data_IF_838809824964
#
_entry.id   IF_838809824964
#
_cell.length_a   1.000
_cell.length_b   1.000
_cell.length_c   1.000
_cell.angle_alpha   90.00
_cell.angle_beta   90.00
_cell.angle_gamma   90.00
#
_symmetry.space_group_name_H-M   'P 1'
#
loop_
_entity.id
_entity.type
_entity.pdbx_description
1 polymer ?
#
# COMPACT_ATOMS: atom_id res chain seq x y z
N UNK A 1 20.26 -23.01 -8.82
CA UNK A 1 20.22 -24.39 -9.26
C UNK A 1 18.92 -24.11 -10.61
N UNK A 2 19.14 -24.63 -11.76
CA UNK A 2 18.26 -24.31 -12.65
C UNK A 2 17.29 -25.18 -12.70
N UNK A 3 15.78 -25.20 -12.32
CA UNK A 3 14.99 -25.95 -12.16
C UNK A 3 14.75 -26.48 -13.65
N UNK A 4 13.91 -28.00 -13.21
CA UNK A 4 13.56 -28.70 -14.41
C UNK A 4 12.06 -27.42 -15.28
N UNK A 5 12.12 -26.87 -16.49
CA UNK A 5 11.35 -26.05 -17.03
C UNK A 5 10.08 -26.63 -17.30
N UNK A 6 10.39 -28.05 -17.67
CA UNK A 6 9.61 -28.86 -18.14
C UNK A 6 8.09 -28.81 -17.11
N UNK A 7 8.32 -28.69 -15.69
CA UNK A 7 7.89 -28.97 -14.62
C UNK A 7 7.15 -27.83 -13.72
N UNK A 8 7.47 -26.67 -14.76
CA UNK A 8 6.93 -25.55 -14.12
C UNK A 8 5.20 -25.82 -14.74
N UNK A 9 4.30 -26.08 -14.05
CA UNK A 9 2.85 -25.82 -14.14
C UNK A 9 2.51 -24.92 -14.03
N UNK A 10 1.10 -24.43 -14.71
CA UNK A 10 0.46 -23.12 -15.39
C UNK A 10 -0.76 -22.66 -14.71
N UNK A 11 -1.26 -22.96 -13.06
CA UNK A 11 -2.71 -23.35 -12.52
C UNK A 11 -3.57 -22.37 -13.54
N UNK A 12 -4.72 -22.83 -12.98
CA UNK A 12 -6.02 -21.97 -13.29
C UNK A 12 -6.87 -21.52 -12.05
N UNK A 13 -6.69 -20.24 -11.52
CA UNK A 13 -7.27 -19.63 -10.56
C UNK A 13 -8.66 -19.15 -10.44
N UNK A 14 -9.56 -19.94 -10.26
CA UNK A 14 -10.81 -20.11 -10.38
C UNK A 14 -11.94 -18.57 -9.36
N UNK A 15 -12.46 -17.64 -10.05
CA UNK A 15 -13.92 -17.47 -9.05
C UNK A 15 -15.32 -17.97 -9.14
N UNK A 16 -15.93 -19.01 -9.05
CA UNK A 16 -16.90 -19.61 -9.96
C UNK A 16 -18.21 -18.51 -9.03
N UNK A 17 -17.71 -18.13 -8.35
CA UNK A 17 -19.38 -17.17 -7.89
C UNK A 17 -19.85 -15.61 -9.10
N UNK A 18 -18.22 -15.39 -9.66
CA UNK A 18 -18.68 -14.73 -10.81
C UNK A 18 -18.34 -15.03 -12.04
N UNK A 19 -18.24 -16.00 -12.23
CA UNK A 19 -17.95 -16.96 -13.27
C UNK A 19 -16.56 -16.89 -14.16
N UNK A 20 -15.14 -16.41 -12.97
CA UNK A 20 -14.45 -15.92 -13.81
C UNK A 20 -13.14 -17.32 -13.55
N UNK A 21 -12.27 -17.14 -14.21
CA UNK A 21 -11.25 -17.95 -14.29
C UNK A 21 -9.88 -17.78 -14.91
N UNK A 22 -8.83 -17.88 -14.37
CA UNK A 22 -7.43 -17.21 -15.15
C UNK A 22 -6.17 -17.82 -15.21
N UNK A 23 -5.59 -18.08 -16.46
CA UNK A 23 -4.26 -18.78 -16.18
C UNK A 23 -3.27 -18.23 -14.85
N UNK A 24 -3.24 -18.37 -13.96
CA UNK A 24 -1.95 -17.56 -12.76
C UNK A 24 -2.09 -18.30 -11.73
N UNK A 25 -1.00 -17.81 -10.80
CA UNK A 25 -1.09 -18.25 -9.44
C UNK A 25 -1.44 -17.77 -8.68
N UNK A 26 -2.42 -16.67 -8.78
CA UNK A 26 -3.34 -15.56 -7.85
C UNK A 26 -4.37 -14.61 -8.77
N UNK A 27 -5.56 -15.16 -8.12
CA UNK A 27 -6.86 -13.99 -9.07
C UNK A 27 -7.38 -13.02 -7.59
N UNK A 28 -7.31 -12.08 -7.58
CA UNK A 28 -7.60 -10.66 -6.71
C UNK A 28 -8.95 -10.17 -7.09
N UNK A 29 -9.98 -10.75 -6.52
CA UNK A 29 -11.49 -9.96 -6.43
C UNK A 29 -11.65 -8.55 -5.75
N UNK A 30 -11.80 -7.61 -6.23
CA UNK A 30 -11.43 -6.37 -5.71
C UNK A 30 -13.67 -5.86 -6.03
N UNK A 31 -13.83 -5.71 -4.67
CA UNK A 31 -15.19 -5.27 -4.53
C UNK A 31 -15.46 -3.54 -3.83
N UNK A 32 -15.83 -2.94 -4.52
CA UNK A 32 -16.42 -1.77 -4.05
C UNK A 32 -17.57 -0.79 -3.99
N UNK A 33 -18.38 -0.58 -3.16
CA UNK A 33 -19.70 -0.11 -2.95
C UNK A 33 -19.45 1.36 -3.67
N UNK A 34 -20.52 1.55 -3.92
CA UNK A 34 -21.00 3.28 -4.27
C UNK A 34 -21.95 3.84 -3.09
N UNK A 35 -20.58 4.84 -2.30
CA UNK A 35 -21.03 5.29 -1.18
C UNK A 35 -20.68 6.78 -1.10
N UNK A 36 -21.51 7.52 -0.29
CA UNK A 36 -21.06 8.65 0.34
C UNK A 36 -19.57 8.95 0.49
N UNK A 37 -18.72 10.04 0.29
CA UNK A 37 -17.15 10.46 1.20
C UNK A 37 -17.60 11.89 1.13
N UNK A 38 -17.60 12.09 2.54
CA UNK A 38 -17.35 13.71 2.66
C UNK A 38 -15.69 14.46 2.47
N UNK A 39 -15.56 15.53 2.26
CA UNK A 39 -14.39 15.97 1.94
C UNK A 39 -14.86 17.55 2.69
N UNK A 40 -13.40 18.09 3.23
CA UNK A 40 -13.70 19.29 4.28
C UNK A 40 -13.19 20.49 3.41
N UNK A 41 -12.92 21.49 3.37
CA UNK A 41 -12.13 22.98 2.87
C UNK A 41 -12.00 23.63 3.52
N UNK A 42 -11.45 24.45 4.22
CA UNK A 42 -11.21 25.54 5.57
C UNK A 42 -11.17 27.07 4.36
N UNK A 43 -12.13 27.61 4.62
CA UNK A 43 -12.12 28.75 3.60
C UNK A 43 -11.33 29.66 5.02
N UNK A 44 -10.71 31.09 4.24
CA UNK A 44 -10.84 32.29 5.47
C UNK A 44 -11.47 32.91 4.52
N UNK A 45 -12.18 33.49 5.66
CA UNK A 45 -13.60 34.57 5.46
C UNK A 45 -12.53 35.51 4.91
N UNK A 46 -12.22 36.27 4.43
CA UNK A 46 -12.10 37.54 3.64
C UNK A 46 -12.91 38.76 4.52
N UNK A 47 -12.90 39.10 6.15
CA UNK A 47 -13.27 40.03 6.79
C UNK A 47 -12.91 41.10 6.38
N UNK A 48 -14.05 41.66 5.36
CA UNK A 48 -14.72 42.70 5.29
C UNK A 48 -14.24 43.48 7.08
N UNK A 49 -12.98 43.83 7.35
CA UNK A 49 -12.89 44.71 8.34
C UNK A 49 -12.79 45.89 8.07
N UNK A 50 -14.02 46.57 8.69
CA UNK A 50 -13.93 47.75 8.61
C UNK A 50 -13.01 48.62 9.43
N UNK A 51 -11.78 49.01 9.00
CA UNK A 51 -10.89 49.48 9.77
C UNK A 51 -11.29 51.21 10.65
N UNK A 52 -11.59 50.69 11.67
CA UNK A 52 -11.98 51.70 12.58
C UNK A 52 -11.15 51.29 13.66
N UNK A 53 -9.98 51.60 13.66
CA UNK A 53 -9.03 51.43 14.68
C UNK A 53 -9.68 52.68 15.94
N UNK A 54 -10.34 52.20 16.60
CA UNK A 54 -10.49 52.90 17.82
C UNK A 54 -9.43 52.01 19.23
N UNK A 55 -8.76 52.81 20.03
CA UNK A 55 -7.88 53.22 20.68
C UNK A 55 -7.66 52.29 21.90
N UNK A 56 -7.04 51.31 22.26
CA UNK A 56 -6.86 50.62 23.06
C UNK A 56 -7.39 49.52 24.02
N UNK A 57 -6.81 48.43 23.55
CA UNK A 57 -7.40 47.46 24.70
C UNK A 57 -6.96 45.86 23.57
N UNK A 58 -6.07 44.81 24.15
CA UNK A 58 -6.34 43.67 23.62
C UNK A 58 -7.34 42.92 23.06
N UNK A 59 -7.93 42.56 22.48
CA UNK A 59 -8.08 41.20 21.67
C UNK A 59 -8.08 41.07 20.46
N UNK A 60 -7.40 39.73 19.91
CA UNK A 60 -7.16 39.45 18.55
C UNK A 60 -8.47 39.33 17.37
N UNK A 61 -8.46 39.71 16.58
CA UNK A 61 -9.10 39.86 15.45
C UNK A 61 -8.91 38.45 14.88
N UNK A 62 -9.50 37.61 15.31
CA UNK A 62 -9.29 36.64 14.59
C UNK A 62 -10.00 36.20 13.75
N UNK A 63 -9.22 35.58 12.17
CA UNK A 63 -9.78 35.01 11.08
C UNK A 63 -10.91 34.14 11.63
N UNK A 64 -12.05 34.32 10.97
CA UNK A 64 -13.16 33.41 10.64
C UNK A 64 -12.72 32.48 9.76
N UNK A 65 -12.68 31.48 10.13
CA UNK A 65 -11.92 30.30 9.40
C UNK A 65 -13.43 29.64 9.50
N UNK A 66 -14.10 29.31 7.76
CA UNK A 66 -15.50 28.44 7.46
C UNK A 66 -15.33 27.18 7.28
N UNK A 67 -15.24 26.18 7.95
CA UNK A 67 -14.96 24.77 7.32
C UNK A 67 -16.53 24.69 6.14
N UNK A 68 -16.23 24.24 4.99
CA UNK A 68 -17.39 23.87 4.01
C UNK A 68 -16.93 22.68 3.79
N UNK A 69 -18.00 21.84 3.53
CA UNK A 69 -18.19 20.39 3.38
C UNK A 69 -18.97 20.08 2.27
N UNK A 70 -18.00 19.27 1.49
CA UNK A 70 -19.06 18.55 0.31
C UNK A 70 -19.37 17.08 0.28
N UNK A 71 -19.85 16.29 -0.16
CA UNK A 71 -20.70 15.21 -0.30
C UNK A 71 -20.40 15.06 -1.92
N UNK A 72 -19.56 13.53 -2.51
CA UNK A 72 -19.15 12.80 -3.28
C UNK A 72 -20.41 10.97 -3.53
N UNK A 73 -20.29 10.90 -4.20
CA UNK A 73 -20.48 9.69 -4.78
C UNK A 73 -19.46 8.76 -5.23
N UNK A 74 -18.67 8.01 -4.40
CA UNK A 74 -17.28 7.44 -4.72
C UNK A 74 -17.42 5.89 -4.50
N UNK A 75 -16.79 5.25 -5.81
CA UNK A 75 -16.44 4.01 -5.24
C UNK A 75 -15.69 3.53 -4.46
N UNK A 76 -15.74 2.65 -3.16
CA UNK A 76 -14.71 2.72 -2.39
C UNK A 76 -14.80 1.32 -1.86
N UNK A 77 -13.73 0.80 -1.86
CA UNK A 77 -14.11 -1.17 -1.62
C UNK A 77 -13.78 -1.00 0.61
N UNK A 78 -13.59 -0.05 0.63
CA UNK A 78 -13.59 -0.16 2.33
C UNK A 78 -14.95 0.53 2.67
N UNK A 79 -15.56 0.40 3.54
CA UNK A 79 -16.76 0.83 4.68
C UNK A 79 -16.72 2.19 4.79
N UNK A 80 -17.31 3.45 4.42
CA UNK A 80 -17.54 4.83 4.94
C UNK A 80 -18.43 4.78 5.90
N UNK A 81 -17.91 5.51 7.08
CA UNK A 81 -18.41 5.50 8.52
C UNK A 81 -19.46 6.69 8.36
N UNK A 82 -20.36 6.81 7.91
CA UNK A 82 -21.38 8.29 7.42
C UNK A 82 -21.78 8.64 8.89
N UNK A 83 -21.61 7.91 9.99
CA UNK A 83 -22.21 8.23 11.55
C UNK A 83 -20.98 9.98 11.78
N UNK A 84 -19.83 9.78 11.07
CA UNK A 84 -18.95 10.49 11.79
C UNK A 84 -19.29 12.28 10.50
N UNK A 85 -20.03 11.78 9.27
CA UNK A 85 -20.46 13.19 8.61
C UNK A 85 -21.06 14.42 9.29
N UNK A 86 -20.51 15.20 8.89
CA UNK A 86 -21.26 17.16 9.33
C UNK A 86 -22.51 17.07 9.79
N UNK A 87 -22.72 16.66 7.84
CA UNK A 87 -24.43 16.40 7.36
C UNK A 87 -25.05 14.97 7.60
N UNK A 88 -25.76 14.80 8.54
CA UNK A 88 -26.53 13.55 8.77
C UNK A 88 -27.74 13.05 7.56
N UNK A 89 -28.14 13.91 6.71
CA UNK A 89 -29.08 13.43 5.84
C UNK A 89 -27.62 12.53 4.80
N UNK A 90 -26.89 12.57 4.86
CA UNK A 90 -26.06 11.53 3.55
C UNK A 90 -25.59 10.29 5.06
N UNK A 91 -26.48 9.11 4.36
CA UNK A 91 -26.22 8.10 4.85
C UNK A 91 -25.78 7.21 4.29
N UNK A 92 -24.53 6.24 4.62
CA UNK A 92 -24.26 4.93 3.60
C UNK A 92 -24.52 3.64 4.52
N UNK A 93 -24.74 2.56 3.72
CA UNK A 93 -25.41 1.53 3.58
C UNK A 93 -24.29 1.07 4.99
N UNK A 94 -25.29 0.26 5.82
CA UNK A 94 -24.68 -0.59 6.87
C UNK A 94 -23.32 -1.70 6.47
N UNK A 95 -22.16 -2.31 7.03
CA UNK A 95 -21.64 -3.46 6.73
C UNK A 95 -22.25 -4.68 6.28
N UNK A 96 -23.55 -4.70 6.38
CA UNK A 96 -23.77 -6.07 5.91
C UNK A 96 -24.65 -6.09 5.04
N UNK A 97 -24.43 -4.51 4.44
CA UNK A 97 -25.30 -4.70 2.93
C UNK A 97 -24.20 -4.78 2.16
N UNK A 98 -22.45 -5.25 2.90
CA UNK A 98 -21.76 -5.88 1.60
C UNK A 98 -21.82 -7.33 1.55
N UNK A 99 -23.35 -7.90 0.52
CA UNK A 99 -23.10 -9.23 0.53
C UNK A 99 -21.59 -9.78 -0.38
N UNK A 100 -20.59 -9.04 -0.89
CA UNK A 100 -19.35 -9.37 -0.93
C UNK A 100 -18.24 -9.06 -0.98
N UNK A 101 -17.80 -9.75 -0.62
CA UNK A 101 -16.01 -9.03 -0.54
C UNK A 101 -14.67 -9.20 -0.73
N UNK A 102 -14.08 -8.42 -0.86
CA UNK A 102 -12.77 -8.60 -1.82
C UNK A 102 -11.98 -10.36 -1.29
N UNK A 103 -11.18 -10.67 -2.07
CA UNK A 103 -10.64 -12.35 -1.71
C UNK A 103 -9.43 -12.20 -2.90
N UNK A 104 -8.67 -12.70 -2.10
CA UNK A 104 -7.37 -13.43 -2.84
C UNK A 104 -7.88 -15.04 -3.04
N UNK A 105 -7.32 -14.86 -4.53
CA UNK A 105 -7.54 -17.06 -4.96
C UNK A 105 -6.42 -17.29 -4.85
N UNK A 106 -5.19 -18.07 -4.16
CA UNK A 106 -4.15 -18.49 -4.79
C UNK A 106 -4.26 -20.03 -5.39
N UNK A 107 -3.27 -20.43 -6.20
CA UNK A 107 -3.95 -21.56 -7.16
C UNK A 107 -2.83 -22.66 -5.61
N UNK A 108 -3.30 -23.44 -5.66
CA UNK A 108 -3.33 -24.95 -4.89
C UNK A 108 -1.70 -25.47 -5.12
N UNK A 109 -1.23 -25.65 -6.32
CA UNK A 109 -0.12 -26.17 -6.61
C UNK A 109 1.10 -25.55 -7.66
N UNK A 110 1.20 -24.13 -6.91
CA UNK A 110 2.48 -23.38 -7.51
C UNK A 110 3.46 -24.02 -7.19
N UNK A 111 4.30 -24.17 -8.39
CA UNK A 111 5.74 -24.93 -8.49
C UNK A 111 6.41 -24.13 -9.29
N UNK A 112 7.93 -23.72 -8.93
CA UNK A 112 8.87 -23.30 -10.23
C UNK A 112 10.06 -24.54 -10.16
N UNK A 113 10.40 -25.43 -11.19
CA UNK A 113 10.70 -26.38 -11.38
C UNK A 113 10.15 -27.41 -10.18
N UNK A 114 11.28 -27.91 -9.07
CA UNK A 114 10.48 -28.77 -8.36
C UNK A 114 10.33 -27.95 -6.53
N UNK A 115 10.69 -26.80 -6.98
CA UNK A 115 9.96 -26.43 -5.85
C UNK A 115 9.06 -25.41 -5.68
N UNK A 116 7.64 -26.06 -4.64
CA UNK A 116 6.95 -25.69 -4.26
C UNK A 116 7.04 -23.86 -3.43
N UNK A 117 6.06 -22.97 -4.04
CA UNK A 117 5.66 -21.97 -3.68
C UNK A 117 5.15 -22.06 -2.40
N UNK A 118 5.27 -20.94 -1.66
CA UNK A 118 4.17 -20.74 -0.67
C UNK A 118 3.46 -19.38 -1.00
N UNK A 119 2.28 -19.43 -0.12
CA UNK A 119 1.69 -18.34 -0.04
C UNK A 119 2.08 -17.13 0.00
N UNK A 120 2.48 -16.79 1.11
CA UNK A 120 3.05 -15.47 1.27
C UNK A 120 4.70 -15.17 0.08
N UNK A 121 4.85 -16.20 -0.58
CA UNK A 121 5.81 -15.86 -1.79
C UNK A 121 4.82 -15.40 -2.95
N UNK A 122 3.45 -16.03 -2.64
CA UNK A 122 2.85 -15.27 -4.15
C UNK A 122 2.13 -14.41 -3.77
N UNK A 123 1.77 -14.18 -2.46
CA UNK A 123 0.97 -12.94 -2.27
C UNK A 123 1.86 -11.82 -1.99
N UNK A 124 3.50 -11.50 -2.35
CA UNK A 124 4.57 -10.68 -2.48
C UNK A 124 4.63 -10.50 -4.11
N UNK A 125 3.83 -10.97 -5.05
CA UNK A 125 4.06 -10.70 -6.48
C UNK A 125 3.47 -9.76 -6.69
N UNK A 126 4.16 -8.01 -7.38
CA UNK A 126 3.97 -6.69 -7.67
C UNK A 126 2.58 -6.85 -8.82
N UNK A 127 3.31 -7.56 -9.71
CA UNK A 127 2.46 -7.56 -10.67
C UNK A 127 1.18 -8.26 -10.91
N UNK A 128 0.38 -7.72 -11.17
CA UNK A 128 -1.07 -7.80 -11.43
C UNK A 128 -1.96 -6.93 -13.05
N UNK A 129 -2.31 -8.00 -13.53
CA UNK A 129 -2.95 -8.16 -15.24
C UNK A 129 -3.89 -7.96 -14.70
N UNK A 130 -5.16 -7.28 -15.38
CA UNK A 130 -6.45 -6.66 -15.24
C UNK A 130 -7.03 -7.99 -15.77
N UNK A 131 -8.43 -8.58 -15.52
CA UNK A 131 -8.91 -9.95 -16.27
C UNK A 131 -9.99 -9.07 -16.99
N UNK A 132 -9.92 -9.61 -18.52
CA UNK A 132 -10.80 -8.93 -19.23
C UNK A 132 -12.49 -10.10 -18.82
N UNK A 133 -13.53 -9.17 -18.87
CA UNK A 133 -14.52 -9.31 -18.98
C UNK A 133 -15.28 -9.44 -19.81
N UNK A 134 -15.03 -8.99 -21.19
CA UNK A 134 -15.56 -9.31 -22.68
C UNK A 134 -16.27 -10.36 -22.66
N UNK A 135 -17.41 -10.21 -23.38
CA UNK A 135 -18.10 -11.43 -23.78
C UNK A 135 -17.36 -12.85 -24.54
N UNK A 136 -15.99 -12.29 -25.38
CA UNK A 136 -15.56 -13.82 -25.75
C UNK A 136 -14.90 -14.41 -24.55
N UNK A 137 -13.97 -13.54 -23.59
CA UNK A 137 -13.37 -13.81 -22.56
C UNK A 137 -14.37 -14.48 -21.78
N UNK A 138 -15.74 -13.81 -21.22
CA UNK A 138 -16.21 -14.59 -20.32
C UNK A 138 -16.85 -15.94 -20.87
N UNK A 139 -17.05 -16.22 -22.51
CA UNK A 139 -17.32 -17.57 -22.92
C UNK A 139 -16.14 -18.47 -22.79
N UNK A 140 -15.15 -18.11 -22.86
CA UNK A 140 -13.77 -19.02 -22.65
C UNK A 140 -13.85 -19.36 -21.13
N UNK A 141 -13.93 -18.63 -20.47
CA UNK A 141 -14.05 -18.98 -18.60
C UNK A 141 -14.86 -19.82 -18.13
N UNK A 142 -16.27 -19.63 -18.86
CA UNK A 142 -17.45 -20.63 -19.00
C UNK A 142 -16.87 -22.04 -19.37
N UNK A 143 -16.09 -22.44 -20.09
CA UNK A 143 -15.43 -23.64 -20.74
C UNK A 143 -14.67 -23.53 -19.57
N UNK A 144 -13.19 -23.32 -19.14
CA UNK A 144 -12.67 -23.75 -17.92
C UNK A 144 -13.41 -24.13 -17.39
N UNK A 145 -14.86 -23.29 -16.40
CA UNK A 145 -14.90 -23.41 -14.89
C UNK A 145 -16.07 -25.27 -14.89
N UNK A 146 -16.80 -25.14 -16.53
CA UNK A 146 -17.57 -26.75 -16.94
C UNK A 146 -15.98 -28.05 -17.02
N UNK A 147 -15.30 -27.53 -17.11
CA UNK A 147 -14.22 -28.60 -17.30
C UNK A 147 -13.51 -28.97 -15.85
N UNK A 148 -13.14 -27.79 -14.87
CA UNK A 148 -12.79 -27.76 -13.70
C UNK A 148 -13.61 -27.79 -12.59
N UNK A 149 -14.66 -27.66 -12.65
CA UNK A 149 -15.72 -27.26 -11.59
C UNK A 149 -17.14 -28.23 -11.67
N UNK A 150 -16.90 -28.25 -13.15
CA UNK A 150 -18.54 -29.14 -13.59
C UNK A 150 -19.85 -28.07 -14.02
N UNK A 151 -20.62 -28.63 -14.18
CA UNK A 151 -21.70 -27.52 -15.00
C UNK A 151 -22.82 -26.59 -14.31
N UNK A 152 -23.05 -27.11 -12.41
CA UNK A 152 -23.82 -26.83 -11.19
C UNK A 152 -23.60 -25.62 -11.12
N UNK A 153 -21.88 -24.29 -11.19
CA UNK A 153 -21.61 -23.46 -11.27
C UNK A 153 -22.06 -22.80 -11.39
N UNK A 154 -22.79 -22.49 -12.78
CA UNK A 154 -23.39 -21.22 -13.40
C UNK A 154 -24.66 -20.78 -12.73
N UNK A 155 -25.54 -22.05 -12.58
CA UNK A 155 -26.52 -22.02 -11.51
C UNK A 155 -26.90 -21.55 -10.31
N UNK A 156 -25.31 -21.51 -9.52
CA UNK A 156 -25.58 -21.28 -8.49
C UNK A 156 -24.30 -19.66 -8.31
N UNK A 157 -23.68 -19.19 -9.17
CA UNK A 157 -23.55 -18.01 -9.74
C UNK A 157 -24.13 -16.81 -9.58
N UNK A 158 -23.47 -15.50 -9.19
CA UNK A 158 -24.51 -14.48 -8.70
C UNK A 158 -24.16 -13.70 -10.11
N UNK A 159 -23.87 -13.97 -11.54
CA UNK A 159 -23.66 -13.82 -12.69
C UNK A 159 -25.40 -13.32 -13.16
N UNK A 160 -26.18 -14.34 -12.77
CA UNK A 160 -27.96 -13.85 -12.77
C UNK A 160 -28.40 -12.66 -12.71
N UNK A 161 -27.88 -11.97 -11.74
CA UNK A 161 -28.06 -10.59 -11.14
C UNK A 161 -27.11 -9.83 -11.21
N UNK A 162 -26.09 -9.99 -12.03
CA UNK A 162 -25.22 -9.06 -12.99
C UNK A 162 -25.51 -8.86 -13.97
N UNK A 163 -25.11 -7.18 -13.98
CA UNK A 163 -24.74 -6.63 -15.36
C UNK A 163 -23.69 -6.30 -15.48
N UNK A 164 -22.65 -6.89 -16.92
CA UNK A 164 -21.09 -6.78 -17.17
C UNK A 164 -21.38 -5.89 -17.88
N UNK A 165 -20.08 -4.54 -17.77
CA UNK A 165 -20.00 -3.30 -18.58
C UNK A 165 -18.42 -3.20 -18.52
N UNK A 166 -18.03 -2.42 -19.16
CA UNK A 166 -16.42 -1.61 -18.51
C UNK A 166 -15.65 -2.54 -18.10
N UNK A 167 -15.31 -3.87 -18.27
CA UNK A 167 -14.54 -4.66 -17.47
C UNK A 167 -15.24 -5.01 -15.91
N UNK A 168 -15.80 -4.57 -15.00
CA UNK A 168 -16.95 -4.52 -13.82
C UNK A 168 -17.83 -5.38 -14.25
N UNK A 169 -18.03 -6.06 -12.71
CA UNK A 169 -19.25 -6.86 -12.69
C UNK A 169 -20.11 -6.01 -11.65
N UNK A 170 -21.57 -5.24 -12.24
CA UNK A 170 -22.17 -4.24 -11.22
C UNK A 170 -23.68 -5.91 -10.75
N UNK A 171 -23.39 -5.07 -8.95
CA UNK A 171 -24.70 -6.18 -8.70
C UNK A 171 -25.88 -5.08 -8.28
N UNK A 172 -26.77 -4.30 -9.22
CA UNK A 172 -27.09 -3.26 -9.92
C UNK A 172 -28.85 -3.37 -9.01
N UNK A 173 -29.52 -2.90 -7.84
CA UNK A 173 -30.92 -3.23 -7.24
C UNK A 173 -31.59 -2.99 -8.40
N UNK A 174 -31.66 -1.82 -9.39
CA UNK A 174 -32.64 -1.52 -9.96
C UNK A 174 -32.35 -1.31 -11.72
N UNK A 175 -30.95 -2.29 -12.03
CA UNK A 175 -31.00 -2.10 -13.28
C UNK A 175 -30.78 -1.15 -14.51
N UNK A 176 -30.54 0.08 -14.21
CA UNK A 176 -30.17 1.89 -14.45
C UNK A 176 -29.00 2.02 -14.17
N UNK A 177 -28.92 2.92 -13.62
CA UNK A 177 -27.72 3.71 -13.80
C UNK A 177 -27.46 3.12 -11.88
N UNK A 178 -25.95 3.08 -11.72
CA UNK A 178 -25.49 2.88 -10.43
C UNK A 178 -26.03 3.93 -9.27
N UNK A 179 -26.79 3.43 -8.06
CA UNK A 179 -27.21 3.93 -7.39
C UNK A 179 -26.14 3.54 -5.71
N UNK A 180 -26.75 4.59 -4.47
CA UNK A 180 -26.39 4.31 -3.20
C UNK A 180 -26.18 2.79 -2.92
N UNK A 181 -25.37 2.07 -2.48
CA UNK A 181 -25.11 1.16 -1.87
C UNK A 181 -25.12 0.17 -3.05
N UNK A 182 -24.56 0.29 -4.74
CA UNK A 182 -24.39 -0.43 -5.26
C UNK A 182 -23.31 -1.15 -5.44
N UNK A 183 -23.12 -2.60 -5.67
CA UNK A 183 -21.62 -3.15 -6.01
C UNK A 183 -21.28 -2.97 -7.59
N UNK A 184 -19.88 -2.85 -7.31
CA UNK A 184 -19.05 -3.34 -8.63
C UNK A 184 -17.87 -3.74 -8.41
N UNK A 185 -17.61 -4.80 -9.25
CA UNK A 185 -16.53 -5.88 -8.76
C UNK A 185 -15.30 -6.07 -10.13
N UNK A 186 -13.89 -5.98 -10.06
CA UNK A 186 -13.45 -6.23 -10.68
C UNK A 186 -12.14 -7.50 -10.09
N UNK A 187 -11.61 -7.53 -11.57
CA UNK A 187 -10.72 -8.98 -11.06
C UNK A 187 -9.40 -8.34 -11.83
N UNK A 188 -8.33 -8.77 -11.01
CA UNK A 188 -7.14 -8.53 -11.23
C UNK A 188 -6.12 -10.46 -10.94
N UNK A 189 -5.21 -10.80 -12.28
CA UNK A 189 -4.64 -12.00 -12.00
C UNK A 189 -3.09 -11.51 -11.96
N UNK A 190 -2.36 -12.60 -10.99
CA UNK A 190 -1.16 -12.47 -11.52
C UNK A 190 -0.92 -13.81 -12.07
N UNK A 191 -0.58 -13.62 -13.58
CA UNK A 191 -0.06 -14.49 -14.34
C UNK A 191 1.49 -15.09 -14.66
N UNK A 192 1.00 -16.07 -15.89
CA UNK A 192 2.52 -16.74 -15.65
C UNK A 192 3.43 -15.73 -16.33
N UNK A 193 4.86 -15.47 -15.39
CA UNK A 193 6.03 -14.72 -16.09
C UNK A 193 7.45 -15.33 -14.93
N UNK A 194 8.09 -15.05 -15.66
CA UNK A 194 9.40 -14.86 -15.11
C UNK A 194 10.08 -14.18 -13.88
N UNK A 195 10.15 -15.17 -12.54
CA UNK A 195 10.91 -14.35 -11.41
C UNK A 195 11.92 -14.74 -10.96
N UNK A 196 12.59 -13.87 -10.13
CA UNK A 196 13.84 -14.82 -9.73
C UNK A 196 13.25 -14.62 -8.11
N UNK A 197 13.68 -15.64 -7.52
CA UNK A 197 13.47 -15.96 -6.14
C UNK A 197 14.50 -16.28 -5.29
N UNK A 198 15.08 -15.98 -4.10
CA UNK A 198 15.81 -15.86 -3.20
C UNK A 198 15.42 -16.79 -1.36
N UNK A 199 15.99 -17.43 -1.52
CA UNK A 199 15.56 -18.48 -0.02
C UNK A 199 16.49 -18.91 0.52
N UNK A 200 16.42 -20.11 1.67
CA UNK A 200 17.18 -21.27 2.32
C UNK A 200 16.19 -22.47 1.45
N UNK A 201 16.92 -23.04 0.87
CA UNK A 201 16.21 -24.30 0.22
C UNK A 201 16.01 -25.26 1.67
N UNK A 202 15.32 -26.04 1.78
CA UNK A 202 14.77 -26.86 2.68
C UNK A 202 13.90 -27.89 1.99
N UNK A 203 14.75 -29.00 1.42
CA UNK A 203 14.05 -30.09 0.28
C UNK A 203 13.61 -29.45 -0.69
N UNK A 204 11.94 -29.66 -0.95
CA UNK A 204 11.08 -29.23 -2.33
C UNK A 204 10.62 -27.66 -1.90
N UNK A 205 10.93 -27.22 -0.49
CA UNK A 205 10.56 -25.81 -0.28
C UNK A 205 11.45 -25.14 -0.20
N UNK A 206 10.93 -23.57 -0.32
CA UNK A 206 12.09 -22.15 -0.75
C UNK A 206 11.08 -21.57 1.08
N UNK A 207 12.04 -21.23 2.16
CA UNK A 207 11.20 -20.95 2.99
C UNK A 207 12.57 -19.63 3.37
N UNK A 208 12.24 -18.94 3.88
CA UNK A 208 13.32 -17.73 4.41
C UNK A 208 14.11 -18.31 5.65
N UNK A 209 15.76 -17.39 5.18
CA UNK A 209 16.68 -17.70 5.51
C UNK A 209 16.82 -16.61 6.85
N UNK A 210 17.11 -17.46 8.23
CA UNK A 210 17.48 -16.49 9.28
C UNK A 210 18.77 -15.61 8.89
N UNK A 211 19.20 -14.36 8.83
CA UNK A 211 19.93 -13.90 9.27
C UNK A 211 20.50 -13.78 10.44
N UNK A 212 22.37 -13.40 10.69
CA UNK A 212 22.51 -13.15 11.85
C UNK A 212 21.96 -12.21 12.69
N UNK A 213 21.81 -10.80 12.27
CA UNK A 213 20.78 -10.11 12.79
C UNK A 213 19.39 -9.72 12.97
N UNK A 214 18.79 -11.23 12.90
CA UNK A 214 17.74 -11.40 13.18
C UNK A 214 16.56 -11.13 11.93
N UNK A 215 16.86 -11.04 10.85
CA UNK A 215 16.66 -10.44 9.81
C UNK A 215 15.91 -11.67 8.66
N UNK A 216 14.89 -11.72 8.43
CA UNK A 216 14.34 -12.65 7.99
C UNK A 216 14.47 -12.58 6.33
N UNK A 217 15.50 -13.42 5.39
CA UNK A 217 15.50 -13.04 3.62
C UNK A 217 14.44 -14.08 2.87
N UNK A 218 13.61 -13.60 2.83
CA UNK A 218 12.55 -14.06 1.39
C UNK A 218 12.28 -13.38 0.44
N UNK A 219 13.12 -13.36 -0.68
CA UNK A 219 12.85 -12.46 -1.73
C UNK A 219 12.28 -12.76 -2.96
N UNK A 220 11.51 -12.50 -3.53
CA UNK A 220 10.65 -12.52 -4.82
C UNK A 220 11.10 -11.28 -5.58
N UNK A 221 11.90 -11.11 -6.74
CA UNK A 221 11.73 -10.36 -7.92
C UNK A 221 11.07 -10.40 -8.98
N UNK A 222 10.25 -9.51 -9.90
CA UNK A 222 10.37 -9.93 -10.93
C UNK A 222 11.46 -9.91 -12.24
N UNK A 223 11.80 -10.36 -13.39
CA UNK A 223 12.32 -10.81 -14.19
C UNK A 223 13.54 -11.86 -14.37
N UNK A 224 14.17 -12.29 -14.57
CA UNK A 224 15.56 -12.88 -15.07
C UNK A 224 16.54 -12.16 -13.94
N UNK A 225 16.46 -11.95 -12.75
CA UNK A 225 18.02 -11.22 -11.89
C UNK A 225 19.03 -11.49 -11.74
N UNK A 226 19.98 -11.58 -12.07
CA UNK A 226 21.27 -12.10 -10.82
C UNK A 226 21.05 -11.88 -10.16
N UNK A 227 22.31 -12.71 -9.34
CA UNK A 227 22.11 -12.78 -7.65
C UNK A 227 22.91 -11.11 -7.23
N UNK A 228 23.44 -10.37 -7.70
CA UNK A 228 23.81 -8.90 -7.24
C UNK A 228 22.43 -8.77 -7.34
N UNK A 229 22.02 -8.48 -8.22
CA UNK A 229 21.16 -7.19 -8.79
C UNK A 229 19.69 -7.69 -7.88
N UNK A 230 18.98 -9.35 -7.72
CA UNK A 230 18.46 -9.33 -6.84
C UNK A 230 18.34 -8.58 -5.51
N UNK A 231 19.81 -8.96 -4.72
CA UNK A 231 20.12 -7.80 -3.35
C UNK A 231 20.41 -6.51 -3.34
N UNK A 232 20.89 -5.59 -4.64
CA UNK A 232 20.67 -4.22 -4.91
C UNK A 232 19.65 -3.73 -5.30
N UNK A 233 18.75 -4.28 -5.93
CA UNK A 233 17.21 -4.04 -5.97
C UNK A 233 17.11 -3.64 -4.39
N UNK A 234 16.91 -4.90 -3.69
CA UNK A 234 16.43 -4.58 -2.00
C UNK A 234 16.82 -4.02 -1.22
N UNK A 235 18.28 -3.51 -1.29
CA UNK A 235 19.04 -2.76 -0.97
C UNK A 235 18.61 -1.38 -1.13
N UNK A 236 18.40 -1.38 -2.71
CA UNK A 236 17.61 0.07 -3.25
C UNK A 236 16.27 0.60 -2.30
N UNK A 237 15.64 -0.74 -2.60
CA UNK A 237 14.06 -0.15 -1.71
C UNK A 237 14.36 0.38 -0.11
N UNK A 238 15.18 -0.57 0.61
CA UNK A 238 15.24 0.00 1.96
C UNK A 238 16.16 1.45 1.74
N UNK A 239 17.14 1.79 0.91
CA UNK A 239 17.50 3.17 1.17
C UNK A 239 16.27 4.04 1.01
N UNK A 240 15.40 4.05 0.23
CA UNK A 240 14.61 5.04 -0.28
C UNK A 240 13.84 5.09 0.69
N UNK A 241 13.34 4.06 1.45
CA UNK A 241 12.27 3.87 2.61
C UNK A 241 12.71 4.45 3.60
N UNK A 242 14.32 4.57 3.76
CA UNK A 242 14.77 4.88 4.87
C UNK A 242 15.01 6.63 4.83
N UNK A 243 15.40 6.94 3.27
CA UNK A 243 15.68 8.47 3.00
C UNK A 243 14.09 9.08 2.96
N UNK A 244 12.72 8.59 2.83
CA UNK A 244 11.60 8.94 2.91
C UNK A 244 11.75 9.20 4.28
N UNK A 245 11.99 8.82 5.16
CA UNK A 245 11.71 8.55 6.98
C UNK A 245 12.64 9.76 7.17
N UNK A 246 13.61 9.76 7.06
CA UNK A 246 14.61 10.64 7.26
C UNK A 246 14.15 11.84 6.77
N UNK A 247 13.74 12.34 5.29
CA UNK A 247 13.52 13.83 5.15
C UNK A 247 11.94 14.10 6.04
N UNK A 248 10.96 12.75 6.29
CA UNK A 248 9.73 13.19 7.09
C UNK A 248 9.80 13.67 8.37
N UNK A 249 11.07 12.81 9.23
CA UNK A 249 11.33 13.58 10.19
C UNK A 249 12.07 14.58 10.34
N UNK A 250 12.88 15.15 9.27
CA UNK A 250 13.29 15.99 9.45
C UNK A 250 12.47 17.16 9.29
N UNK A 251 11.33 17.26 8.56
CA UNK A 251 10.07 18.38 8.28
C UNK A 251 9.42 17.76 9.54
N UNK A 252 9.04 17.14 10.48
CA UNK A 252 8.15 17.58 10.78
C UNK A 252 8.67 17.60 12.62
N UNK A 253 10.87 17.69 12.79
CA UNK A 253 11.05 18.30 13.56
C UNK A 253 11.09 20.10 13.12
N UNK A 254 11.33 20.42 11.61
CA UNK A 254 11.07 21.72 11.30
C UNK A 254 9.81 22.53 11.96
N UNK A 255 8.65 21.86 11.40
CA UNK A 255 7.40 22.25 11.92
C UNK A 255 6.79 22.80 13.64
N UNK A 256 7.82 21.51 14.04
CA UNK A 256 7.49 21.14 15.71
C UNK A 256 8.14 21.97 16.37
N UNK A 257 9.75 22.77 15.86
CA UNK A 257 10.56 23.71 16.24
C UNK A 257 9.36 25.12 15.79
N UNK A 258 9.07 25.48 14.62
CA UNK A 258 8.21 26.35 14.37
C UNK A 258 6.70 26.70 15.35
N UNK A 259 6.31 25.82 15.46
CA UNK A 259 4.73 25.74 16.38
C UNK A 259 5.23 25.56 18.34
N UNK A 260 6.20 24.93 18.72
CA UNK A 260 6.82 25.13 19.84
C UNK A 260 7.56 26.00 20.31
N UNK A 261 8.39 27.00 19.30
CA UNK A 261 9.23 28.12 19.96
C UNK A 261 8.61 28.99 20.72
N UNK A 262 7.18 29.78 20.26
CA UNK A 262 6.96 30.64 20.58
C UNK A 262 6.40 30.37 22.43
N UNK A 263 5.63 29.01 22.62
CA UNK A 263 5.58 28.23 24.11
C UNK A 263 6.78 28.42 24.61
N UNK A 264 8.13 28.32 24.55
CA UNK A 264 9.28 28.10 24.79
C UNK A 264 9.78 28.91 25.15
N UNK A 265 9.64 30.23 24.58
CA UNK A 265 10.58 31.61 24.96
C UNK A 265 9.56 32.26 25.85
N UNK A 266 7.80 31.97 25.87
CA UNK A 266 7.20 32.81 26.76
C UNK A 266 7.52 31.74 28.54
N UNK A 267 8.34 30.82 28.53
CA UNK A 267 8.63 30.19 29.50
C UNK A 267 9.72 30.61 30.30
N UNK A 268 10.78 30.87 29.21
CA UNK A 268 12.30 30.84 29.59
C UNK A 268 12.46 32.46 29.59
N UNK A 269 11.65 33.26 28.87
CA UNK A 269 12.23 34.98 29.02
C UNK A 269 12.44 35.17 30.25
N UNK A 270 11.17 34.78 31.53
CA UNK A 270 11.51 35.71 32.16
C UNK A 270 12.70 35.42 33.24
N UNK A 271 13.43 34.31 32.75
CA UNK A 271 14.36 33.40 33.61
C UNK A 271 15.68 33.97 33.17
N UNK A 272 15.91 34.49 31.96
CA UNK A 272 17.26 34.34 31.38
C UNK A 272 17.39 35.47 30.42
N UNK A 273 16.80 36.33 30.66
CA UNK A 273 16.59 37.49 29.91
C UNK A 273 16.17 37.82 28.53
N UNK A 274 15.93 38.72 27.58
CA UNK A 274 15.73 39.28 26.25
C UNK A 274 16.72 38.46 24.86
N UNK A 275 18.10 38.20 25.78
CA UNK A 275 18.96 38.20 24.85
C UNK A 275 19.83 36.37 24.32
N UNK A 276 18.74 35.72 23.71
CA UNK A 276 19.14 34.32 22.99
C UNK A 276 18.64 33.38 23.37
N UNK A 277 17.13 33.15 23.67
CA UNK A 277 16.43 31.87 24.02
C UNK A 277 16.10 31.84 22.59
N UNK A 278 15.82 32.09 21.40
CA UNK A 278 15.49 31.72 20.28
C UNK A 278 16.81 31.75 19.32
N UNK A 279 17.62 32.26 19.45
CA UNK A 279 18.82 31.23 18.80
C UNK A 279 19.29 30.04 19.31
N UNK A 280 19.10 29.91 20.90
CA UNK A 280 19.62 28.82 21.72
C UNK A 280 18.18 27.74 21.36
N UNK A 281 17.24 28.13 21.42
CA UNK A 281 16.29 27.04 20.34
C UNK A 281 16.52 26.75 19.11
N UNK A 282 16.86 27.43 18.27
CA UNK A 282 17.08 26.84 16.44
C UNK A 282 18.39 26.20 16.63
N UNK A 283 19.45 26.50 17.61
CA UNK A 283 20.78 25.59 17.64
C UNK A 283 20.31 24.51 18.43
N UNK A 284 19.47 24.58 19.41
CA UNK A 284 19.11 22.80 19.74
C UNK A 284 18.40 22.22 18.59
N UNK A 285 17.12 23.23 17.98
CA UNK A 285 16.50 22.26 16.71
C UNK A 285 17.58 21.84 15.63
N UNK A 286 18.31 22.41 15.85
CA UNK A 286 19.23 22.11 14.52
C UNK A 286 20.63 20.95 14.96
N UNK A 287 20.81 21.23 16.19
CA UNK A 287 21.65 20.15 16.61
C UNK A 287 21.16 18.38 16.90
N UNK A 288 19.63 18.93 17.30
CA UNK A 288 19.04 18.05 17.31
C UNK A 288 18.51 16.89 15.93
N UNK A 289 18.46 17.74 15.18
CA UNK A 289 18.15 17.57 13.26
C UNK A 289 19.28 16.86 13.13
N UNK A 290 20.61 17.46 12.82
CA UNK A 290 21.86 16.65 12.57
C UNK A 290 22.32 15.90 13.27
N UNK A 291 21.33 15.40 15.01
CA UNK A 291 22.05 14.27 15.45
C UNK A 291 20.69 12.96 15.34
N UNK A 292 19.56 13.32 14.56
CA UNK A 292 18.79 12.42 14.16
C UNK A 292 19.18 11.63 12.80
N UNK A 293 19.49 12.98 11.74
CA UNK A 293 20.35 12.34 10.52
C UNK A 293 21.52 11.74 10.52
N UNK A 294 22.25 12.05 11.80
CA UNK A 294 23.64 10.98 12.04
C UNK A 294 23.39 9.81 12.80
N UNK A 295 22.48 10.08 13.51
CA UNK A 295 21.78 8.33 13.88
C UNK A 295 21.56 7.46 13.00
N UNK A 296 20.99 8.08 11.73
CA UNK A 296 20.47 7.28 10.76
C UNK A 296 21.85 7.09 9.82
N UNK A 297 23.00 7.19 9.81
CA UNK A 297 23.81 6.88 9.30
C UNK A 297 24.72 5.59 9.82
N UNK A 298 24.50 5.23 11.34
CA UNK A 298 25.11 4.39 12.23
C UNK A 298 24.74 2.89 11.31
N UNK A 299 23.56 2.63 10.86
CA UNK A 299 23.05 1.34 10.50
C UNK A 299 23.99 1.45 8.88
N UNK A 300 23.78 1.94 8.15
CA UNK A 300 24.92 2.82 6.84
C UNK A 300 26.09 2.55 6.99
N UNK A 301 26.81 3.13 7.76
CA UNK A 301 28.48 2.87 7.93
C UNK A 301 28.84 1.38 8.62
N UNK A 302 28.04 0.59 9.14
CA UNK A 302 27.83 -0.35 9.90
C UNK A 302 28.02 -1.31 8.73
N UNK A 303 27.25 -1.40 8.07
CA UNK A 303 26.60 -2.14 6.91
C UNK A 303 27.71 -2.29 5.50
N UNK A 304 28.35 -0.88 5.16
CA UNK A 304 29.61 -0.83 4.85
C UNK A 304 30.55 -1.14 4.83
N UNK A 305 30.77 -1.23 5.96
CA UNK A 305 32.19 -1.44 7.19
C UNK A 305 32.06 -3.06 6.90
N UNK A 306 31.42 -4.08 7.21
CA UNK A 306 30.95 -5.47 7.39
C UNK A 306 31.19 -5.36 5.81
N UNK A 307 30.32 -5.23 4.57
CA UNK A 307 30.56 -5.42 3.33
C UNK A 307 32.10 -5.16 2.68
N UNK A 308 32.97 -4.40 3.30
CA UNK A 308 34.31 -3.89 2.81
C UNK A 308 35.15 -4.70 3.61
N UNK A 309 35.00 -5.59 4.80
CA UNK A 309 35.88 -6.78 5.33
C UNK A 309 35.42 -8.04 5.46
N UNK A 310 33.95 -8.36 4.80
CA UNK A 310 33.52 -9.47 4.05
C UNK A 310 34.35 -9.33 2.65
N UNK A 311 34.79 -8.43 1.61
CA UNK A 311 35.12 -8.15 0.46
C UNK A 311 36.64 -8.23 0.75
N UNK A 312 37.31 -7.94 1.60
CA UNK A 312 39.11 -7.87 2.00
C UNK A 312 39.29 -9.37 2.42
N UNK A 313 38.19 -10.26 2.99
CA UNK A 313 37.81 -11.61 3.49
C UNK A 313 38.72 -12.45 2.32
N UNK A 314 37.51 -11.79 1.70
CA UNK A 314 37.54 -13.29 0.41
C UNK A 314 38.66 -12.85 -0.54
N UNK A 315 39.08 -11.88 -0.81
CA UNK A 315 40.15 -11.35 -1.66
C UNK A 315 41.43 -12.08 -0.82
N UNK A 316 41.56 -11.72 0.62
CA UNK A 316 42.86 -12.73 1.00
C UNK A 316 42.64 -14.35 0.98
N UNK A 317 41.56 -14.79 0.73
CA UNK A 317 41.66 -16.66 0.34
C UNK A 317 41.77 -16.90 -0.94
N UNK A 318 41.28 -15.65 -2.08
CA UNK A 318 41.98 -16.21 -3.29
C UNK A 318 43.81 -16.23 -3.51
N UNK A 319 44.19 -15.64 -2.91
CA UNK A 319 45.95 -15.58 -2.61
C UNK A 319 46.21 -16.49 -2.15
N UNK A 320 45.48 -17.34 -1.32
CA UNK A 320 46.29 -18.72 -0.45
C UNK A 320 46.00 -20.07 -1.41
N UNK A 321 45.32 -19.96 -2.40
CA UNK A 321 44.84 -21.45 -3.29
C UNK A 321 45.93 -21.01 -4.83
#
# INVERSE_FOLDING_TARGET
>A
MQGDPSLTRTPYVLDPVFGVAARGVRLLRKVEMLQWVETSHTVDADGDGDERAEDGGDQGAGRQRERVYMYDLRWRSEHVDSSSFYDRSFQNPSQDAWIFQGKDIVADATVVGDFKLSDELIMQIPRQDDVSLSAESMAVMRNVLNQRVGEHWAEASSLKLATIEDNYVYMLRDGGSPTLGDLRISFKVVPPYTVTISGKQEMQHIRPFQATNGESILLIADGALGVSELYDKQIQKKLQHNRFFRLFTIVLAFIGFHVGSSTVVDVWEPRVGKTHPTALCATLALSWALWLALIGLAPAGILAAVSLLAAQRAAIHDKRD
#
